data_IF_853248933405
#
_entry.id   IF_853248933405
#
_cell.length_a   1.000
_cell.length_b   1.000
_cell.length_c   1.000
_cell.angle_alpha   90.00
_cell.angle_beta   90.00
_cell.angle_gamma   90.00
#
_symmetry.space_group_name_H-M   'P 1'
#
loop_
_entity.id
_entity.type
_entity.pdbx_description
1 polymer ?
#
# COMPACT_ATOMS: atom_id res chain seq x y z
N UNK A 1 -15.26 34.47 -28.90
CA UNK A 1 -15.14 34.73 -26.96
C UNK A 1 -15.58 33.27 -26.82
N UNK A 2 -17.09 32.70 -26.99
CA UNK A 2 -17.97 31.52 -26.77
C UNK A 2 -17.23 30.51 -27.21
N UNK A 3 -16.07 29.93 -28.05
CA UNK A 3 -15.41 29.10 -28.89
C UNK A 3 -14.03 28.78 -28.33
N UNK A 4 -13.47 29.90 -28.13
CA UNK A 4 -12.38 30.29 -27.23
C UNK A 4 -12.70 29.54 -25.48
N UNK A 5 -13.84 29.70 -24.54
CA UNK A 5 -14.07 29.63 -23.59
C UNK A 5 -14.13 28.58 -23.39
N UNK A 6 -15.52 27.45 -24.51
CA UNK A 6 -15.30 26.34 -24.75
C UNK A 6 -13.88 25.07 -25.27
N UNK A 7 -13.01 26.00 -25.78
CA UNK A 7 -11.69 25.19 -25.93
C UNK A 7 -10.83 25.09 -24.45
N UNK A 8 -10.69 25.60 -23.80
CA UNK A 8 -10.35 25.80 -22.21
C UNK A 8 -11.15 25.04 -21.68
N UNK A 9 -12.54 25.04 -21.43
CA UNK A 9 -13.20 24.32 -21.20
C UNK A 9 -13.11 22.76 -21.44
N UNK A 10 -12.49 22.46 -22.13
CA UNK A 10 -11.99 21.03 -22.94
C UNK A 10 -10.89 20.52 -22.20
N UNK A 11 -9.99 21.72 -22.25
CA UNK A 11 -8.78 21.66 -21.87
C UNK A 11 -8.68 21.41 -20.33
N UNK A 12 -9.63 21.65 -19.22
CA UNK A 12 -9.44 21.71 -18.03
C UNK A 12 -10.10 20.04 -17.63
N UNK A 13 -11.30 19.67 -18.55
CA UNK A 13 -11.48 18.36 -18.12
C UNK A 13 -10.71 17.35 -18.67
N UNK A 14 -9.48 17.55 -19.41
CA UNK A 14 -8.84 16.71 -19.46
C UNK A 14 -7.77 16.54 -18.45
N UNK A 15 -7.31 17.61 -17.36
CA UNK A 15 -7.49 17.51 -16.38
C UNK A 15 -7.20 16.45 -14.83
N UNK A 16 -9.16 16.67 -14.89
CA UNK A 16 -9.09 15.58 -14.38
C UNK A 16 -8.80 14.31 -14.50
N UNK A 17 -8.19 13.42 -15.46
CA UNK A 17 -7.40 12.65 -15.18
C UNK A 17 -7.26 12.01 -13.68
N UNK A 18 -7.23 11.13 -12.76
CA UNK A 18 -7.63 10.99 -11.78
C UNK A 18 -5.80 10.10 -11.59
N UNK A 19 -5.18 10.88 -11.02
CA UNK A 19 -3.97 10.81 -10.75
C UNK A 19 -3.55 9.05 -10.37
N UNK A 20 -3.73 8.15 -11.22
CA UNK A 20 -3.22 6.96 -10.75
C UNK A 20 -1.78 6.75 -10.23
N UNK A 21 -2.51 6.60 -8.85
CA UNK A 21 -0.92 6.46 -7.93
C UNK A 21 0.14 5.66 -8.57
N UNK A 22 1.41 5.83 -8.61
CA UNK A 22 2.44 4.73 -9.65
C UNK A 22 2.46 3.16 -8.73
N UNK A 23 1.97 3.18 -8.06
CA UNK A 23 2.33 1.81 -7.03
C UNK A 23 0.73 1.46 -7.62
N UNK A 24 -0.35 1.47 -8.15
CA UNK A 24 -1.66 1.18 -8.50
C UNK A 24 -1.24 0.53 -9.68
N UNK A 25 -0.05 1.50 -10.58
CA UNK A 25 0.30 0.94 -12.14
C UNK A 25 0.84 -0.30 -11.52
N UNK A 26 1.87 -0.31 -10.82
CA UNK A 26 2.49 -1.55 -9.82
C UNK A 26 1.63 -2.76 -9.93
N UNK A 27 0.74 -2.25 -9.03
CA UNK A 27 -0.07 -3.93 -8.82
C UNK A 27 -1.17 -3.87 -10.18
N UNK A 28 -1.80 -2.95 -10.93
CA UNK A 28 -2.48 -3.42 -11.65
C UNK A 28 -1.32 -4.31 -12.89
N UNK A 29 -0.21 -3.97 -13.43
CA UNK A 29 1.10 -4.85 -13.97
C UNK A 29 0.95 -6.07 -13.62
N UNK A 30 1.14 -6.31 -12.41
CA UNK A 30 1.47 -7.61 -11.91
C UNK A 30 0.59 -8.71 -11.06
N UNK A 31 -0.71 -7.63 -10.89
CA UNK A 31 -1.57 -8.48 -10.16
C UNK A 31 -2.23 -10.14 -10.69
N UNK A 32 -1.79 -10.36 -12.06
CA UNK A 32 -2.72 -11.52 -13.08
C UNK A 32 -1.31 -12.19 -13.62
N UNK A 33 -0.21 -11.79 -13.03
CA UNK A 33 1.21 -12.68 -13.62
C UNK A 33 1.38 -13.93 -12.82
N UNK A 34 1.70 -15.11 -13.72
CA UNK A 34 1.75 -16.32 -13.34
C UNK A 34 2.98 -16.36 -12.10
N UNK A 35 2.80 -17.02 -11.09
CA UNK A 35 3.33 -17.21 -9.63
C UNK A 35 3.53 -15.84 -9.08
N UNK A 36 2.44 -15.30 -8.97
CA UNK A 36 1.93 -14.04 -8.70
C UNK A 36 0.71 -14.03 -7.98
N UNK A 37 0.58 -14.10 -6.31
CA UNK A 37 -0.62 -14.09 -5.94
C UNK A 37 -1.15 -12.73 -5.57
N UNK A 38 -2.13 -12.18 -5.92
CA UNK A 38 -2.53 -10.74 -5.56
C UNK A 38 -3.77 -10.75 -4.58
N UNK A 39 -3.78 -9.72 -3.73
CA UNK A 39 -5.13 -9.21 -2.71
C UNK A 39 -5.25 -7.91 -2.93
N UNK A 40 -6.41 -7.56 -2.95
CA UNK A 40 -6.85 -6.50 -2.67
C UNK A 40 -8.32 -6.34 -2.16
N UNK A 41 -7.81 -5.35 -1.06
CA UNK A 41 -9.24 -5.04 0.19
C UNK A 41 -9.30 -3.81 -0.25
N UNK A 42 -10.59 -3.28 -0.07
CA UNK A 42 -10.97 -1.96 0.00
C UNK A 42 -11.89 -1.54 1.06
N UNK A 43 -11.78 -0.19 1.06
CA UNK A 43 -12.73 0.74 2.06
C UNK A 43 -14.15 -0.30 2.36
N UNK A 44 -15.10 -0.70 1.67
CA UNK A 44 -16.21 -1.13 1.96
C UNK A 44 -16.07 -1.99 2.90
N UNK A 45 -15.17 -3.11 2.44
CA UNK A 45 -14.80 -4.05 3.56
C UNK A 45 -14.52 -3.55 5.15
N UNK A 46 -13.55 -2.76 5.10
CA UNK A 46 -12.97 -2.25 6.16
C UNK A 46 -14.27 -1.42 6.96
N UNK A 47 -14.83 -0.78 6.08
CA UNK A 47 -16.24 -0.27 6.91
C UNK A 47 -17.20 -1.41 7.48
N UNK A 48 -17.47 -2.59 6.63
CA UNK A 48 -18.29 -4.14 7.19
C UNK A 48 -17.33 -4.25 8.15
N UNK A 49 -16.19 -4.37 8.67
CA UNK A 49 -15.53 -4.65 9.48
C UNK A 49 -15.57 -4.19 11.23
N UNK A 50 -15.26 -2.73 10.65
CA UNK A 50 -15.49 -1.75 11.63
C UNK A 50 -17.17 -1.89 12.56
N UNK A 51 -17.93 -2.32 11.70
CA UNK A 51 -19.52 -2.29 12.15
C UNK A 51 -19.82 -3.48 12.70
N UNK A 52 -18.99 -4.57 12.28
CA UNK A 52 -19.47 -5.88 12.47
C UNK A 52 -19.62 -5.95 14.37
N UNK A 53 -19.88 -6.74 15.02
CA UNK A 53 -19.93 -6.63 16.64
C UNK A 53 -19.33 -8.03 17.07
N UNK A 54 -17.95 -8.39 16.32
CA UNK A 54 -17.44 -9.32 16.86
C UNK A 54 -16.26 -8.83 17.92
N UNK A 55 -16.95 -10.16 19.08
CA UNK A 55 -16.20 -10.03 20.36
C UNK A 55 -14.93 -10.74 20.34
N UNK A 56 -13.92 -9.81 19.28
CA UNK A 56 -12.39 -10.54 19.47
C UNK A 56 -11.36 -9.20 19.49
N UNK A 57 -10.74 -9.39 20.50
CA UNK A 57 -9.84 -8.30 21.16
C UNK A 57 -8.64 -7.83 20.56
N UNK A 58 -8.38 -8.72 19.14
CA UNK A 58 -7.51 -8.30 18.13
C UNK A 58 -7.75 -7.09 16.80
N UNK A 59 -9.25 -7.62 17.15
CA UNK A 59 -10.39 -6.40 15.94
C UNK A 59 -10.40 -5.77 16.71
N UNK A 60 -11.15 -5.18 18.26
CA UNK A 60 -11.12 -3.75 18.70
C UNK A 60 -9.56 -3.19 18.92
N UNK A 61 -8.67 -3.46 19.25
CA UNK A 61 -7.61 -3.01 18.68
C UNK A 61 -7.13 -2.35 17.79
N UNK A 62 -7.95 -3.02 16.51
CA UNK A 62 -7.28 -2.79 14.72
C UNK A 62 -8.45 -1.77 14.73
N UNK A 63 -9.52 -1.72 15.55
CA UNK A 63 -10.78 -0.91 14.76
C UNK A 63 -10.69 0.71 14.82
N UNK A 64 -9.68 1.49 15.58
CA UNK A 64 -9.38 3.00 15.21
C UNK A 64 -8.80 3.11 14.30
N UNK A 65 -8.01 2.02 13.20
CA UNK A 65 -7.17 2.11 12.65
C UNK A 65 -8.23 2.14 10.55
N UNK A 66 -9.30 0.54 11.56
CA UNK A 66 -9.92 0.75 9.94
C UNK A 66 -10.74 1.94 9.31
N UNK A 67 -10.79 2.66 10.10
CA UNK A 67 -11.64 4.10 9.62
C UNK A 67 -10.30 4.78 8.86
N UNK A 68 -9.40 4.85 9.20
CA UNK A 68 -7.74 5.28 8.10
C UNK A 68 -7.26 4.75 6.69
N UNK A 69 -7.80 3.92 7.16
CA UNK A 69 -7.46 2.60 5.77
C UNK A 69 -8.50 2.57 4.66
N UNK A 70 -7.96 3.20 3.21
CA UNK A 70 -8.57 3.56 2.49
C UNK A 70 -8.54 1.82 1.39
N UNK A 71 -7.53 1.34 1.27
CA UNK A 71 -6.85 -0.42 1.04
C UNK A 71 -5.89 -0.82 1.22
N UNK A 72 -5.98 -1.70 1.12
CA UNK A 72 -4.85 -2.82 1.52
C UNK A 72 -4.59 -3.67 -0.21
N UNK A 73 -3.49 -3.45 -0.76
CA UNK A 73 -2.96 -4.38 -1.96
C UNK A 73 -1.77 -5.22 -1.60
N UNK A 74 -1.48 -6.21 -1.87
CA UNK A 74 -0.59 -7.30 -1.88
C UNK A 74 -0.36 -8.14 -2.87
N UNK A 75 1.30 -8.04 -2.90
CA UNK A 75 1.49 -8.94 -4.39
C UNK A 75 2.51 -10.00 -3.49
N UNK A 76 2.28 -11.11 -3.57
CA UNK A 76 3.16 -12.69 -3.25
C UNK A 76 3.92 -12.99 -4.51
N UNK A 77 5.05 -12.78 -4.41
CA UNK A 77 5.93 -13.54 -6.01
C UNK A 77 6.74 -14.45 -5.49
N UNK A 78 6.31 -16.01 -5.62
CA UNK A 78 7.32 -17.08 -5.23
C UNK A 78 8.30 -17.16 -5.88
N UNK A 79 9.56 -18.19 -4.98
CA UNK A 79 10.45 -18.19 -5.25
C UNK A 79 11.17 -18.59 -6.64
N UNK A 80 10.39 -19.69 -7.07
CA UNK A 80 10.48 -20.25 -8.11
C UNK A 80 10.90 -18.97 -9.58
N UNK A 81 10.78 -17.80 -9.01
CA UNK A 81 10.49 -17.12 -10.96
C UNK A 81 11.39 -15.76 -9.95
N UNK A 82 12.45 -15.83 -10.41
CA UNK A 82 13.94 -14.53 -10.36
C UNK A 82 14.03 -13.72 -10.90
N UNK A 83 13.48 -13.70 -12.06
CA UNK A 83 12.44 -12.44 -12.89
C UNK A 83 11.42 -11.78 -12.35
N UNK A 84 10.94 -12.59 -11.91
CA UNK A 84 9.60 -11.61 -11.72
C UNK A 84 10.02 -10.79 -10.47
N UNK A 85 10.56 -11.71 -9.46
CA UNK A 85 11.07 -11.37 -8.47
C UNK A 85 11.57 -9.80 -8.68
N UNK A 86 12.81 -9.84 -9.17
CA UNK A 86 13.55 -8.93 -9.49
C UNK A 86 12.84 -7.72 -10.30
N UNK A 87 12.24 -8.36 -11.21
CA UNK A 87 10.62 -7.20 -12.05
C UNK A 87 10.10 -6.32 -10.97
N UNK A 88 9.51 -7.11 -9.88
CA UNK A 88 8.78 -6.48 -9.02
C UNK A 88 9.19 -5.82 -8.13
N UNK A 89 10.63 -5.98 -7.90
CA UNK A 89 11.78 -5.42 -7.03
C UNK A 89 11.81 -4.00 -7.48
N UNK A 90 12.24 -4.16 -8.60
CA UNK A 90 13.01 -2.71 -9.44
C UNK A 90 11.72 -2.07 -9.61
N UNK A 91 10.49 -2.38 -9.66
CA UNK A 91 9.15 -1.62 -10.18
C UNK A 91 8.91 -1.00 -8.61
N UNK A 92 9.13 -1.60 -7.37
CA UNK A 92 8.61 -1.01 -5.95
C UNK A 92 9.94 -0.12 -5.48
N UNK A 93 11.21 -0.49 -6.04
CA UNK A 93 12.13 0.31 -5.73
C UNK A 93 12.32 2.03 -6.51
N UNK A 94 11.79 1.76 -7.88
CA UNK A 94 11.75 3.22 -8.63
C UNK A 94 10.36 4.17 -7.97
N UNK A 95 9.56 3.78 -6.64
CA UNK A 95 8.32 4.67 -6.46
C UNK A 95 9.62 5.54 -4.88
N UNK A 96 9.63 6.57 -5.12
CA UNK A 96 10.05 7.91 -4.43
C UNK A 96 9.27 7.67 -3.42
N UNK A 97 9.68 7.04 -2.20
CA UNK A 97 9.17 6.29 -1.26
C UNK A 97 10.48 6.59 -0.11
N UNK A 98 9.77 7.19 0.99
CA UNK A 98 10.98 7.74 1.96
C UNK A 98 11.08 5.88 2.95
N UNK A 99 12.00 5.74 3.27
CA UNK A 99 12.30 4.58 3.78
C UNK A 99 12.58 5.24 5.54
N UNK A 100 11.60 4.44 6.84
CA UNK A 100 11.22 4.76 7.68
C UNK A 100 12.48 3.32 8.62
N UNK A 101 12.33 2.38 8.02
CA UNK A 101 13.04 1.28 8.49
C UNK A 101 13.03 0.24 7.88
N UNK A 102 14.29 -0.61 8.23
CA UNK A 102 15.00 -1.48 7.47
C UNK A 102 15.58 -2.51 8.41
N UNK A 103 15.45 -3.71 8.19
CA UNK A 103 15.53 -4.73 9.15
C UNK A 103 16.30 -5.87 7.70
N UNK A 104 17.41 -6.44 8.73
CA UNK A 104 18.02 -7.37 7.66
C UNK A 104 17.95 -9.18 8.91
N UNK A 105 17.85 -9.91 8.79
CA UNK A 105 17.29 -11.34 9.50
C UNK A 105 17.48 -12.47 8.61
N UNK A 106 18.44 -13.15 8.65
CA UNK A 106 18.06 -14.59 8.04
C UNK A 106 18.16 -14.79 6.48
N UNK A 107 18.96 -13.61 5.49
CA UNK A 107 18.30 -14.15 4.01
C UNK A 107 17.03 -12.94 4.11
N UNK A 108 16.43 -12.37 5.24
CA UNK A 108 15.03 -11.48 4.59
C UNK A 108 15.70 -10.21 4.72
N UNK A 109 15.03 -9.31 3.93
CA UNK A 109 15.22 -8.00 3.64
C UNK A 109 13.72 -7.36 4.15
N UNK A 110 13.45 -6.78 5.25
CA UNK A 110 12.09 -6.08 5.41
C UNK A 110 12.23 -4.70 5.51
N UNK A 111 11.61 -3.75 4.24
CA UNK A 111 11.28 -2.34 4.41
C UNK A 111 10.31 -2.00 4.67
N UNK A 112 10.17 -1.04 5.81
CA UNK A 112 8.78 0.03 6.20
C UNK A 112 9.10 1.61 5.29
N UNK A 113 8.10 1.55 4.19
CA UNK A 113 8.52 3.30 3.29
C UNK A 113 7.02 3.70 3.56
N UNK A 114 7.13 4.88 3.34
CA UNK A 114 5.99 6.27 3.72
C UNK A 114 6.03 6.54 1.87
N UNK A 115 4.78 6.98 1.24
CA UNK A 115 5.18 7.96 0.30
C UNK A 115 5.58 9.25 0.49
N UNK A 116 4.72 9.51 1.89
CA UNK A 116 4.59 11.17 2.20
C UNK A 116 4.65 10.85 3.64
N UNK A 117 5.72 11.82 4.38
CA UNK A 117 5.52 12.18 6.06
C UNK A 117 5.37 13.57 6.09
N UNK A 118 4.80 14.02 6.74
CA UNK A 118 4.18 15.14 7.00
C UNK A 118 3.95 15.20 8.69
N UNK A 119 5.11 16.00 9.53
CA UNK A 119 5.24 16.20 10.54
C UNK A 119 4.87 14.55 11.34
N UNK A 120 4.20 13.96 12.22
CA UNK A 120 3.51 13.09 12.54
C UNK A 120 2.85 12.10 11.61
N UNK A 121 2.09 12.82 10.15
CA UNK A 121 1.64 11.94 9.67
C UNK A 121 2.46 11.10 8.63
N UNK A 122 1.99 9.81 8.51
CA UNK A 122 2.66 8.91 7.86
C UNK A 122 1.56 8.42 6.35
N UNK A 123 1.18 9.25 5.36
CA UNK A 123 0.71 8.58 4.28
C UNK A 123 1.05 7.50 3.10
N UNK A 124 0.87 6.82 2.77
CA UNK A 124 0.27 5.46 2.33
C UNK A 124 1.52 4.68 2.89
N UNK A 125 1.48 3.61 3.53
CA UNK A 125 2.49 2.66 3.74
C UNK A 125 2.93 1.66 3.02
N UNK A 126 4.23 1.18 2.68
CA UNK A 126 4.60 0.16 1.59
C UNK A 126 5.52 -0.73 3.05
N UNK A 127 4.84 -2.24 3.18
CA UNK A 127 5.80 -3.32 3.63
C UNK A 127 6.52 -3.75 2.58
N UNK A 128 7.95 -4.05 2.10
CA UNK A 128 8.32 -4.72 1.26
C UNK A 128 9.44 -5.72 2.10
N UNK A 129 9.18 -7.33 1.76
CA UNK A 129 9.74 -8.59 2.58
C UNK A 129 10.35 -9.09 1.41
N UNK A 130 11.50 -8.92 1.29
CA UNK A 130 12.40 -9.95 -0.27
C UNK A 130 13.20 -10.41 0.81
N UNK A 131 12.87 -12.10 0.20
CA UNK A 131 13.89 -13.09 0.43
C UNK A 131 14.26 -14.35 -0.43
N UNK A 132 15.07 -15.13 0.33
CA UNK A 132 15.00 -16.25 -1.39
C UNK A 132 13.86 -16.96 -1.21
N UNK A 133 13.41 -17.12 -0.41
CA UNK A 133 11.60 -18.10 -0.41
C UNK A 133 10.60 -17.17 -1.46
N UNK A 134 10.19 -16.36 -0.96
CA UNK A 134 9.16 -15.46 -1.14
C UNK A 134 9.69 -13.84 -1.08
N UNK A 135 8.38 -13.20 -2.31
CA UNK A 135 8.65 -11.47 -2.02
C UNK A 135 7.60 -10.87 -1.80
N UNK A 136 7.31 -10.33 -1.04
CA UNK A 136 5.93 -9.86 -0.40
C UNK A 136 5.71 -7.84 -0.28
N UNK A 137 5.26 -7.66 -0.86
CA UNK A 137 4.84 -6.09 -0.93
C UNK A 137 3.37 -6.19 -0.84
N UNK A 138 3.21 -5.48 0.63
CA UNK A 138 1.76 -5.03 1.02
C UNK A 138 2.45 -3.46 1.39
N UNK A 139 0.54 -2.78 0.92
CA UNK A 139 0.47 -1.30 0.31
C UNK A 139 -0.53 -1.27 1.32
N UNK A 140 -0.35 -0.16 2.32
CA UNK A 140 -1.72 0.33 3.13
C UNK A 140 -2.28 1.07 2.60
N UNK A 141 -2.84 1.92 1.94
CA UNK A 141 -3.03 3.04 1.23
C UNK A 141 -4.25 3.76 2.59
N UNK A 142 -3.43 4.86 3.29
CA UNK A 142 -4.32 5.47 4.18
C UNK A 142 -3.36 6.66 4.94
N UNK A 143 -3.74 7.27 5.97
CA UNK A 143 -2.94 8.09 6.77
C UNK A 143 -3.01 7.72 8.06
N UNK A 144 -1.96 7.74 8.57
CA UNK A 144 -1.97 6.87 10.11
C UNK A 144 -0.84 7.90 10.99
N UNK A 145 -0.87 8.38 11.98
CA UNK A 145 -0.19 8.79 12.90
C UNK A 145 1.02 7.76 13.38
N UNK A 146 2.35 8.24 13.87
CA UNK A 146 2.96 7.25 14.60
C UNK A 146 2.65 6.65 15.76
N UNK A 147 1.39 7.65 16.62
CA UNK A 147 0.94 6.73 17.50
C UNK A 147 0.43 5.79 16.85
N UNK A 148 -0.35 5.79 15.95
CA UNK A 148 -1.24 4.02 14.97
C UNK A 148 -0.62 3.26 15.21
N UNK A 149 0.84 3.30 14.72
CA UNK A 149 1.74 2.27 14.19
C UNK A 149 2.13 1.97 16.00
N UNK A 150 2.56 2.78 16.67
CA UNK A 150 2.72 2.69 17.90
C UNK A 150 2.23 1.36 18.73
N UNK A 151 0.85 1.47 18.92
CA UNK A 151 -0.23 0.96 18.74
C UNK A 151 -0.43 -0.24 18.60
N UNK A 152 0.06 -0.61 17.78
CA UNK A 152 0.22 -2.12 16.37
C UNK A 152 1.20 -3.31 17.09
N UNK A 153 2.30 -2.66 17.45
CA UNK A 153 3.58 -2.89 17.17
C UNK A 153 3.78 -3.36 19.03
N UNK A 154 3.04 -2.50 20.09
CA UNK A 154 3.33 -2.68 21.26
C UNK A 154 2.15 -3.59 21.92
N UNK A 155 1.34 -4.32 21.41
CA UNK A 155 0.28 -4.77 22.09
C UNK A 155 0.63 -6.21 22.26
N UNK A 156 1.97 -7.12 21.75
CA UNK A 156 2.33 -8.12 21.82
C UNK A 156 3.32 -8.56 22.91
N UNK A 157 3.65 -7.28 23.80
CA UNK A 157 4.05 -7.74 25.06
C UNK A 157 3.09 -7.48 26.67
#
# INVERSE_FOLDING_TARGET
MKTIMLICALLFASMAQAQISKLDEIFEQYKEQKGVTSIKIGKPMFKMLGKMNIDDADLETIRPLLSKINSIKMLIVEGGDQKMKSSVTLAVDKLNYEELMVINSDGNKIRFLAKSVEGDLLNNLLLSIVSDEDTIFMILDGAMKYDDINNLVSTNN
#
